data_IF_305152770935
#
_entry.id   IF_305152770935
#
_cell.length_a   1.000
_cell.length_b   1.000
_cell.length_c   1.000
_cell.angle_alpha   90.00
_cell.angle_beta   90.00
_cell.angle_gamma   90.00
#
_symmetry.space_group_name_H-M   'P 1'
#
loop_
_entity.id
_entity.type
_entity.pdbx_description
1 polymer ?
#
# COMPACT_ATOMS: atom_id res chain seq x y z
N UNK A 1 20.02 -13.63 -9.82
CA UNK A 1 19.26 -13.28 -8.73
C UNK A 1 19.16 -13.45 -7.63
N UNK A 2 19.67 -13.48 -6.78
CA UNK A 2 19.92 -14.43 -5.33
C UNK A 2 18.41 -14.57 -4.64
N UNK A 3 17.79 -15.34 -3.95
CA UNK A 3 16.40 -15.46 -3.75
C UNK A 3 15.68 -14.75 -2.85
N UNK A 4 16.57 -13.72 -1.91
CA UNK A 4 16.67 -13.10 -1.02
C UNK A 4 16.07 -11.57 -2.03
N UNK A 5 17.21 -10.96 -2.94
CA UNK A 5 16.83 -9.66 -3.97
C UNK A 5 15.11 -9.94 -4.53
N UNK A 6 15.38 -10.82 -4.75
CA UNK A 6 13.81 -11.72 -5.36
C UNK A 6 12.72 -11.65 -4.31
N UNK A 7 12.73 -11.60 -3.56
CA UNK A 7 11.67 -11.81 -2.48
C UNK A 7 11.47 -9.99 -2.03
N UNK A 8 12.63 -9.43 -1.91
CA UNK A 8 12.29 -8.25 -1.77
C UNK A 8 11.79 -7.77 -2.75
N UNK A 9 11.74 -7.52 -3.83
CA UNK A 9 11.62 -6.84 -4.78
C UNK A 9 10.27 -7.41 -5.40
N UNK A 10 9.38 -8.81 -5.06
CA UNK A 10 8.43 -9.38 -5.23
C UNK A 10 7.63 -8.43 -3.65
N UNK A 11 7.70 -8.81 -2.92
CA UNK A 11 7.29 -8.65 -1.58
C UNK A 11 6.96 -6.84 -1.95
N UNK A 12 7.79 -5.85 -2.27
CA UNK A 12 7.64 -4.38 -2.03
C UNK A 12 6.65 -3.96 -3.62
N UNK A 13 7.10 -5.00 -4.92
CA UNK A 13 5.80 -4.70 -6.08
C UNK A 13 4.66 -5.41 -5.43
N UNK A 14 4.12 -5.83 -4.29
CA UNK A 14 2.89 -6.57 -4.52
C UNK A 14 2.33 -5.25 -2.98
N UNK A 15 3.31 -4.86 -2.00
CA UNK A 15 2.72 -3.59 -1.27
C UNK A 15 2.10 -2.51 -2.20
N UNK A 16 3.07 -2.14 -3.23
CA UNK A 16 2.53 -1.45 -4.28
C UNK A 16 1.27 -1.43 -4.87
N UNK A 17 1.06 -2.80 -5.24
CA UNK A 17 -0.05 -3.19 -6.63
C UNK A 17 -1.25 -2.88 -5.06
N UNK A 18 -1.00 -3.59 -4.11
CA UNK A 18 -2.49 -3.28 -2.71
C UNK A 18 -2.63 -1.70 -2.59
N UNK A 19 -1.87 -1.03 -2.52
CA UNK A 19 -1.70 0.24 -2.39
C UNK A 19 -2.97 0.71 -3.20
N UNK A 20 -2.40 0.35 -5.00
CA UNK A 20 -2.98 0.92 -6.18
C UNK A 20 -5.08 0.40 -6.20
N UNK A 21 -5.10 -0.95 -5.56
CA UNK A 21 -5.69 -1.50 -5.37
C UNK A 21 -6.78 -0.65 -4.48
N UNK A 22 -6.99 -0.40 -3.52
CA UNK A 22 -7.25 0.82 -2.38
C UNK A 22 -7.50 1.84 -2.56
N UNK A 23 -6.52 2.98 -3.59
CA UNK A 23 -7.39 4.36 -4.19
C UNK A 23 -8.13 4.07 -5.22
N UNK A 24 -7.58 3.12 -5.92
CA UNK A 24 -9.09 2.42 -7.18
C UNK A 24 -10.56 2.29 -6.42
N UNK A 25 -10.22 1.55 -5.27
CA UNK A 25 -11.47 1.34 -4.92
C UNK A 25 -12.43 2.52 -4.35
N UNK A 26 -11.38 3.26 -3.09
CA UNK A 26 -12.14 4.74 -3.23
C UNK A 26 -12.41 5.59 -3.79
N UNK A 27 -11.44 5.51 -4.60
CA UNK A 27 -11.98 6.47 -6.33
C UNK A 27 -13.48 6.03 -7.12
N UNK A 28 -13.78 4.50 -6.65
CA UNK A 28 -15.47 3.94 -7.53
C UNK A 28 -16.83 4.00 -6.12
N UNK A 29 -15.69 4.21 -4.72
CA UNK A 29 -16.68 4.19 -3.78
C UNK A 29 -17.33 5.66 -3.21
N UNK A 30 -15.88 6.41 -3.50
CA UNK A 30 -16.32 8.08 -3.34
C UNK A 30 -15.44 8.79 -4.52
N UNK A 31 -17.18 9.15 -5.18
CA UNK A 31 -16.69 9.61 -6.68
C UNK A 31 -16.54 11.25 -6.05
N UNK A 32 -16.80 11.96 -5.09
CA UNK A 32 -16.68 12.94 -4.91
C UNK A 32 -15.98 13.35 -3.42
N UNK A 33 -14.71 13.63 -3.97
CA UNK A 33 -13.61 13.86 -2.47
C UNK A 33 -13.64 14.83 -1.64
N UNK A 34 -15.24 15.86 -1.23
CA UNK A 34 -15.12 16.52 -0.07
C UNK A 34 -15.82 15.68 0.60
N UNK A 35 -15.47 15.97 1.93
CA UNK A 35 -16.14 15.01 3.37
C UNK A 35 -15.30 13.82 3.52
N UNK A 36 -15.89 12.73 3.17
CA UNK A 36 -15.60 11.41 3.70
C UNK A 36 -15.32 10.57 2.87
N UNK A 37 -14.78 11.49 1.34
CA UNK A 37 -14.22 10.91 0.25
C UNK A 37 -12.50 11.16 0.46
N UNK A 38 -11.91 12.56 1.09
CA UNK A 38 -10.96 13.01 1.37
C UNK A 38 -10.52 12.46 2.20
N UNK A 39 -10.95 11.86 3.43
CA UNK A 39 -10.83 10.95 4.89
C UNK A 39 -10.56 9.91 4.26
N UNK A 40 -11.04 9.63 3.19
CA UNK A 40 -10.73 8.02 2.97
C UNK A 40 -9.67 7.91 1.96
N UNK A 41 -9.33 8.51 1.43
CA UNK A 41 -7.92 8.95 0.17
C UNK A 41 -6.57 9.27 1.42
N UNK A 42 -7.25 9.89 2.43
CA UNK A 42 -6.02 9.89 3.22
C UNK A 42 -5.63 8.54 4.42
N UNK A 43 -6.56 7.80 5.09
CA UNK A 43 -6.73 6.96 5.52
C UNK A 43 -6.25 5.92 4.54
N UNK A 44 -6.04 5.71 2.98
CA UNK A 44 -5.58 5.27 2.07
C UNK A 44 -3.93 4.93 2.20
N UNK A 45 -3.63 6.42 2.11
CA UNK A 45 -2.27 6.86 2.32
C UNK A 45 -1.62 6.31 3.87
N UNK A 46 -2.10 6.73 4.51
CA UNK A 46 -1.51 6.34 6.31
C UNK A 46 -1.65 4.45 6.24
N UNK A 47 -2.59 3.99 5.63
CA UNK A 47 -2.87 2.42 5.31
C UNK A 47 -1.36 2.14 4.71
N UNK A 48 -0.81 2.54 3.45
CA UNK A 48 0.13 1.89 2.93
C UNK A 48 1.22 2.33 3.50
N UNK A 49 1.74 3.59 4.17
CA UNK A 49 2.77 3.44 4.70
C UNK A 49 3.06 3.17 5.90
N UNK A 50 1.68 2.42 6.74
CA UNK A 50 1.95 1.14 8.08
C UNK A 50 2.46 -0.49 7.38
N UNK A 51 1.80 -0.16 5.55
CA UNK A 51 2.19 -1.67 5.13
C UNK A 51 3.69 -1.77 5.16
N UNK A 52 4.19 -0.59 4.39
CA UNK A 52 5.36 -0.61 4.15
C UNK A 52 6.41 -0.64 5.17
N UNK A 53 6.04 0.28 5.92
CA UNK A 53 6.76 -0.11 7.55
C UNK A 53 7.08 -1.41 7.57
N UNK A 54 5.90 -1.61 7.81
CA UNK A 54 6.03 -3.10 8.28
C UNK A 54 6.52 -4.42 7.54
N UNK A 55 6.47 -4.32 5.86
CA UNK A 55 6.88 -4.69 4.78
C UNK A 55 8.89 -4.58 5.35
N UNK A 56 9.04 -3.51 5.40
CA UNK A 56 10.61 -3.53 5.18
C UNK A 56 11.27 -3.49 6.72
N UNK A 57 10.65 -3.72 8.13
CA UNK A 57 10.76 -4.02 9.13
C UNK A 57 10.63 -5.84 9.19
N UNK A 58 9.86 -6.69 8.36
CA UNK A 58 10.02 -8.20 8.09
C UNK A 58 11.06 -8.38 7.65
N UNK A 59 11.40 -7.89 6.32
CA UNK A 59 12.64 -7.83 5.22
C UNK A 59 13.58 -7.99 6.18
N UNK A 60 13.70 -7.13 7.49
CA UNK A 60 14.81 -6.65 8.23
C UNK A 60 14.94 -8.13 9.16
N UNK A 61 14.18 -9.05 8.92
CA UNK A 61 14.12 -10.15 9.97
C UNK A 61 14.27 -11.50 9.15
N UNK A 62 14.46 -11.51 8.31
CA UNK A 62 14.22 -12.94 7.27
C UNK A 62 16.06 -12.82 6.89
#
# INVERSE_FOLDING_TARGET
MERETFVETAVSSAAVALFLVAIVAVGLMYPNLEGAGGFALVGSLVFFVVVMVATGYWLSRQ
#
